data_IF_500302042414
#
_entry.id   IF_500302042414
#
_cell.length_a   1.000
_cell.length_b   1.000
_cell.length_c   1.000
_cell.angle_alpha   90.00
_cell.angle_beta   90.00
_cell.angle_gamma   90.00
#
_symmetry.space_group_name_H-M   'P 1'
#
loop_
_entity.id
_entity.type
_entity.pdbx_description
1 polymer ?
#
# COMPACT_ATOMS: atom_id res chain seq x y z
N UNK A 1 48.27 17.58 -13.52
CA UNK A 1 47.33 16.19 -12.35
C UNK A 1 46.73 16.11 -11.27
N UNK A 2 47.02 17.58 -10.36
CA UNK A 2 46.58 17.35 -9.15
C UNK A 2 44.74 17.61 -9.70
N UNK A 3 44.40 18.16 -10.49
CA UNK A 3 43.14 18.48 -10.87
C UNK A 3 42.25 17.14 -11.47
N UNK A 4 43.01 15.96 -11.98
CA UNK A 4 42.72 14.92 -12.47
C UNK A 4 42.27 13.83 -11.35
N UNK A 5 42.79 14.09 -10.31
CA UNK A 5 43.17 13.21 -9.15
C UNK A 5 41.59 13.35 -8.61
N UNK A 6 41.42 14.87 -8.48
CA UNK A 6 40.49 15.57 -7.53
C UNK A 6 38.95 15.03 -8.38
N UNK A 7 39.14 15.02 -9.66
CA UNK A 7 38.13 14.54 -10.48
C UNK A 7 37.23 13.02 -9.94
N UNK A 8 38.75 12.63 -9.78
CA UNK A 8 38.21 11.14 -10.01
C UNK A 8 37.42 10.71 -8.70
N UNK A 9 38.08 11.29 -7.61
CA UNK A 9 37.50 11.36 -6.07
C UNK A 9 35.97 11.63 -6.37
N UNK A 10 35.71 13.19 -6.79
CA UNK A 10 34.58 13.31 -6.68
C UNK A 10 33.64 12.62 -7.52
N UNK A 11 34.04 11.88 -8.54
CA UNK A 11 33.25 11.35 -9.69
C UNK A 11 32.99 9.49 -8.54
N UNK A 12 33.72 9.54 -7.71
CA UNK A 12 33.76 7.83 -7.55
C UNK A 12 32.61 8.17 -5.99
N UNK A 13 32.26 9.25 -5.67
CA UNK A 13 31.77 9.67 -4.59
C UNK A 13 30.54 9.73 -5.38
N UNK A 14 29.79 10.39 -5.93
CA UNK A 14 29.16 10.53 -6.68
C UNK A 14 28.31 9.02 -7.30
N UNK A 15 29.20 8.48 -7.62
CA UNK A 15 28.72 7.39 -8.12
C UNK A 15 27.89 6.61 -6.52
N UNK A 16 28.23 6.38 -5.37
CA UNK A 16 28.35 5.70 -4.40
C UNK A 16 26.98 6.54 -3.60
N UNK A 17 26.62 7.96 -4.08
CA UNK A 17 25.59 8.22 -3.32
C UNK A 17 24.97 8.09 -4.09
N UNK A 18 24.64 8.08 -5.74
CA UNK A 18 23.65 7.60 -6.36
C UNK A 18 22.81 6.17 -5.80
N UNK A 19 23.96 5.23 -5.65
CA UNK A 19 24.11 3.51 -5.17
C UNK A 19 23.09 3.80 -3.95
N UNK A 20 23.45 4.53 -3.09
CA UNK A 20 22.43 4.45 -1.70
C UNK A 20 21.05 5.06 -1.85
N UNK A 21 21.31 5.98 -2.72
CA UNK A 21 19.35 6.16 -2.82
C UNK A 21 18.32 5.29 -3.19
N UNK A 22 19.17 4.78 -4.51
CA UNK A 22 18.57 3.49 -5.09
C UNK A 22 18.21 2.45 -4.22
N UNK A 23 19.11 2.29 -3.19
CA UNK A 23 18.69 0.96 -2.36
C UNK A 23 17.87 1.54 -1.01
N UNK A 24 17.61 2.72 -1.43
CA UNK A 24 16.45 2.89 0.12
C UNK A 24 15.08 3.15 -0.46
N UNK A 25 14.70 3.44 -2.02
CA UNK A 25 13.60 3.62 -2.87
C UNK A 25 12.71 1.64 -2.76
N UNK A 26 12.69 1.47 -1.54
CA UNK A 26 11.88 -0.02 -2.23
C UNK A 26 10.36 -0.01 -1.18
N UNK A 27 9.67 0.36 -1.83
CA UNK A 27 8.42 0.27 -1.03
C UNK A 27 7.34 -0.39 -2.59
N UNK A 28 7.03 -1.33 -1.99
CA UNK A 28 6.53 -2.17 -3.20
C UNK A 28 4.92 -1.97 -2.54
N UNK A 29 4.35 -1.48 -3.29
CA UNK A 29 2.51 -1.39 -3.54
C UNK A 29 1.93 -2.77 -3.46
N UNK A 30 1.35 -3.55 -2.76
CA UNK A 30 0.53 -4.50 -2.39
C UNK A 30 -1.05 -4.56 -2.59
N UNK A 31 -1.95 -5.30 -3.24
CA UNK A 31 -3.21 -5.20 -3.08
C UNK A 31 -3.85 -5.83 -2.62
N UNK A 32 -4.70 -5.61 -1.52
CA UNK A 32 -5.43 -6.25 -0.37
C UNK A 32 -6.72 -6.63 -0.87
N UNK A 33 -7.49 -7.52 -1.26
CA UNK A 33 -8.55 -7.97 -1.53
C UNK A 33 -9.65 -8.87 -0.43
N UNK A 34 -10.28 -8.14 -0.45
CA UNK A 34 -11.35 -8.57 0.97
C UNK A 34 -13.00 -8.89 0.63
N UNK A 35 -13.28 -9.94 0.73
CA UNK A 35 -14.14 -10.64 0.74
C UNK A 35 -15.18 -10.08 2.40
N UNK A 36 -16.34 -9.19 1.90
CA UNK A 36 -17.08 -8.58 3.54
C UNK A 36 -18.89 -8.66 2.70
N UNK A 37 -18.90 -9.50 3.97
CA UNK A 37 -20.45 -9.83 4.15
C UNK A 37 -21.68 -8.47 4.44
N UNK A 38 -22.79 -8.53 4.34
CA UNK A 38 -23.32 -7.71 5.21
C UNK A 38 -23.65 -6.07 3.91
N UNK A 39 -22.21 -5.53 3.36
CA UNK A 39 -22.83 -4.49 2.15
C UNK A 39 -23.93 -4.98 1.58
N UNK A 40 -25.04 -4.27 1.42
CA UNK A 40 -26.32 -3.92 0.95
C UNK A 40 -26.67 -2.96 0.03
N UNK A 41 -25.80 -1.76 0.39
CA UNK A 41 -25.89 -0.43 -0.60
C UNK A 41 -24.69 0.00 -0.89
N UNK A 42 -24.87 1.61 -1.62
CA UNK A 42 -23.66 2.59 -1.96
C UNK A 42 -23.10 3.03 -0.65
N UNK A 43 -23.83 3.11 0.48
CA UNK A 43 -23.47 3.46 1.54
C UNK A 43 -22.74 2.67 2.41
N UNK A 44 -23.18 2.01 2.41
CA UNK A 44 -21.75 0.99 3.11
C UNK A 44 -20.76 0.53 2.46
N UNK A 45 -20.76 0.87 0.86
CA UNK A 45 -19.32 0.70 0.19
C UNK A 45 -18.62 1.82 0.73
N UNK A 46 -18.95 3.13 0.62
CA UNK A 46 -18.48 4.13 0.90
C UNK A 46 -18.19 4.33 1.81
N UNK A 47 -18.48 4.07 3.20
CA UNK A 47 -17.80 4.04 4.46
C UNK A 47 -17.15 2.64 4.54
N UNK A 48 -17.04 1.80 3.91
CA UNK A 48 -15.74 1.15 3.96
C UNK A 48 -14.63 1.71 3.31
N UNK A 49 -14.42 1.84 1.80
CA UNK A 49 -13.86 2.65 1.54
C UNK A 49 -12.93 3.87 1.80
N UNK A 50 -13.56 4.70 2.62
CA UNK A 50 -13.58 5.71 3.37
C UNK A 50 -12.53 5.61 4.58
N UNK A 51 -13.04 3.92 5.31
CA UNK A 51 -12.39 3.77 6.33
C UNK A 51 -11.15 3.43 6.21
N UNK A 52 -11.27 2.85 5.13
CA UNK A 52 -9.63 1.95 4.78
C UNK A 52 -9.15 3.16 3.85
N UNK A 53 -9.44 4.28 3.83
CA UNK A 53 -8.49 5.32 2.81
C UNK A 53 -7.99 6.54 4.46
N UNK A 54 -8.54 5.99 5.29
CA UNK A 54 -7.75 6.99 6.36
C UNK A 54 -6.33 6.07 7.29
N UNK A 55 -6.42 4.63 6.78
CA UNK A 55 -5.18 4.54 7.36
C UNK A 55 -4.15 4.73 6.60
N UNK A 56 -3.24 4.84 7.65
CA UNK A 56 -1.67 5.42 7.09
C UNK A 56 -1.64 4.05 6.46
N UNK A 57 -0.17 4.35 5.41
CA UNK A 57 0.07 3.17 4.08
C UNK A 57 -0.71 3.05 3.02
N UNK A 58 -1.97 3.40 3.54
CA UNK A 58 -3.17 2.74 1.89
C UNK A 58 -3.18 3.75 1.21
N UNK A 59 -2.79 3.59 -0.56
CA UNK A 59 -2.76 4.60 -1.10
C UNK A 59 -4.20 4.92 -1.87
N UNK A 60 -4.62 3.38 -1.73
CA UNK A 60 -6.32 3.75 -2.46
C UNK A 60 -7.15 2.74 -1.76
N UNK A 61 -8.15 3.09 -1.85
CA UNK A 61 -9.58 2.03 -1.43
C UNK A 61 -10.44 2.07 -1.62
N UNK A 62 -11.19 0.75 -2.64
CA UNK A 62 -12.63 1.08 -3.20
C UNK A 62 -13.23 -0.38 -2.47
N UNK A 63 -14.66 -0.20 -2.99
CA UNK A 63 -15.06 -1.59 -2.23
C UNK A 63 -16.63 -1.50 -3.08
N UNK A 64 -17.65 -2.42 -3.26
CA UNK A 64 -18.29 -3.01 -4.31
C UNK A 64 -19.42 -4.00 -3.24
N UNK A 65 -20.31 -2.99 -3.36
CA UNK A 65 -21.59 -3.58 -2.13
C UNK A 65 -22.15 -5.03 -3.47
N UNK A 66 -21.63 -4.58 -4.93
CA UNK A 66 -22.95 -5.94 -5.30
C UNK A 66 -21.85 -6.80 -5.16
N UNK A 67 -21.07 -7.26 -5.50
CA UNK A 67 -20.24 -8.23 -5.08
C UNK A 67 -19.38 -8.58 -4.12
N UNK A 68 -19.85 -7.82 -2.83
CA UNK A 68 -19.67 -8.00 -1.56
C UNK A 68 -17.83 -8.07 -1.09
N UNK A 69 -17.36 -7.22 -2.62
CA UNK A 69 -15.45 -7.37 -2.09
C UNK A 69 -15.12 -6.04 -1.52
N UNK A 70 -13.93 -5.70 -0.80
CA UNK A 70 -13.44 -4.72 -1.09
C UNK A 70 -11.98 -4.24 -1.04
N UNK A 71 -11.50 -3.77 -2.07
CA UNK A 71 -9.67 -3.27 -1.82
C UNK A 71 -9.00 -2.56 -1.90
N UNK A 72 -7.89 -2.45 -1.40
CA UNK A 72 -7.27 -1.76 -1.00
C UNK A 72 -5.60 -1.74 -1.49
N UNK A 73 -5.72 -0.70 -2.08
CA UNK A 73 -3.95 -0.75 -2.52
C UNK A 73 -2.82 -0.19 -1.75
N UNK A 74 -1.55 -1.04 -0.69
CA UNK A 74 -1.08 -0.06 0.73
C UNK A 74 0.13 -0.42 0.13
N UNK A 75 1.25 0.86 0.70
CA UNK A 75 2.77 0.34 1.05
C UNK A 75 2.85 -1.01 1.27
N UNK A 76 3.52 -2.30 1.14
CA UNK A 76 4.28 -3.31 1.61
C UNK A 76 5.03 -2.50 2.72
N UNK A 77 4.51 -3.22 4.18
CA UNK A 77 5.32 -2.79 5.08
C UNK A 77 4.67 -1.80 6.14
N UNK A 78 3.94 -1.11 6.01
CA UNK A 78 3.13 -0.23 6.21
C UNK A 78 1.93 -0.69 6.95
N UNK A 79 1.24 -1.61 6.18
CA UNK A 79 -0.07 -1.23 6.42
C UNK A 79 -0.48 -3.43 6.91
N UNK A 80 -0.69 -3.85 7.90
CA UNK A 80 -1.44 -5.24 7.83
C UNK A 80 -2.37 -5.37 7.22
N UNK A 81 -2.59 -6.81 6.36
CA UNK A 81 -3.93 -6.53 5.63
C UNK A 81 -5.10 -6.94 6.93
N UNK A 82 -4.48 -7.72 8.04
CA UNK A 82 -5.32 -7.47 9.20
C UNK A 82 -6.10 -6.65 9.97
N UNK A 83 -5.55 -5.51 9.99
CA UNK A 83 -5.88 -4.14 10.36
C UNK A 83 -6.79 -3.35 9.81
N UNK A 84 -7.45 -3.59 8.09
CA UNK A 84 -7.85 -3.77 6.94
C UNK A 84 -9.24 -4.24 7.62
N UNK A 85 -8.79 -5.34 7.37
CA UNK A 85 -9.84 -6.86 8.09
C UNK A 85 -10.39 -5.77 9.22
N UNK A 86 -10.18 -5.58 10.38
CA UNK A 86 -10.50 -5.11 11.74
C UNK A 86 -11.05 -4.02 11.39
N UNK A 87 -10.89 -3.03 10.49
CA UNK A 87 -11.55 -1.46 10.58
C UNK A 87 -12.56 -1.98 9.57
N UNK A 88 -13.06 -2.97 8.74
CA UNK A 88 -14.16 -3.33 7.99
C UNK A 88 -15.56 -3.93 9.41
N UNK A 89 -14.80 -4.59 9.84
CA UNK A 89 -15.15 -5.10 11.25
C UNK A 89 -16.12 -4.92 12.13
N UNK A 90 -15.14 -3.22 12.74
CA UNK A 90 -15.09 -2.28 13.47
C UNK A 90 -16.68 -1.28 12.73
N UNK A 91 -16.73 -1.60 11.96
CA UNK A 91 -18.27 -0.89 11.17
C UNK A 91 -19.09 -1.81 11.28
N UNK A 92 -19.38 -3.28 11.48
CA UNK A 92 -20.41 -3.91 11.28
C UNK A 92 -20.41 -4.67 10.89
N UNK A 93 -19.62 -5.29 10.35
CA UNK A 93 -19.51 -6.14 8.63
C UNK A 93 -18.78 -7.28 8.90
N UNK A 94 -19.36 -8.40 8.51
CA UNK A 94 -18.12 -9.89 8.35
C UNK A 94 -17.14 -9.74 7.23
N UNK A 95 -15.95 -9.77 7.65
CA UNK A 95 -14.62 -10.21 6.69
C UNK A 95 -14.75 -11.63 6.92
N UNK A 96 -14.78 -12.13 5.45
CA UNK A 96 -14.61 -13.88 5.61
C UNK A 96 -13.43 -14.58 4.46
N UNK A 97 -13.18 -13.61 3.96
CA UNK A 97 -11.29 -13.87 3.41
C UNK A 97 -10.64 -12.56 3.12
N UNK A 98 -9.16 -12.81 3.01
CA UNK A 98 -8.21 -11.52 3.20
C UNK A 98 -7.26 -12.13 2.01
N UNK A 99 -7.11 -11.69 0.98
CA UNK A 99 -6.10 -11.95 -0.05
C UNK A 99 -4.87 -10.62 -0.26
N UNK A 100 -3.43 -11.10 0.05
CA UNK A 100 -2.75 -9.87 -0.12
C UNK A 100 -2.16 -10.28 -1.67
N UNK A 101 -1.81 -9.63 -2.59
CA UNK A 101 -1.07 -9.74 -4.20
C UNK A 101 -0.41 -8.62 -4.24
N UNK A 102 0.88 -9.01 -5.09
CA UNK A 102 1.76 -7.51 -5.00
C UNK A 102 1.16 -7.08 -6.62
N UNK A 103 0.87 -5.55 -6.22
CA UNK A 103 0.20 -4.66 -7.35
C UNK A 103 1.37 -3.84 -8.36
N UNK A 104 2.67 -4.45 -7.74
CA UNK A 104 3.73 -3.77 -8.53
C UNK A 104 4.80 -4.08 -9.94
N UNK A 105 3.86 -5.35 -10.46
CA UNK A 105 4.66 -5.65 -11.69
C UNK A 105 3.86 -5.43 -13.03
#
# INVERSE_FOLDING_TARGET
MRSTTMRSILAAVLAAAVLAIGGCARTEPVEVAITVEGMHCESCSAAITQALQQLEGVESATADHAAGTASATCRSGEVDPERLAAEIEGLGYTVTSVTVTPAGD
#
